data_IF_995603107382
#
_entry.id   IF_995603107382
#
_cell.length_a   1.000
_cell.length_b   1.000
_cell.length_c   1.000
_cell.angle_alpha   90.00
_cell.angle_beta   90.00
_cell.angle_gamma   90.00
#
_symmetry.space_group_name_H-M   'P 1'
#
loop_
_entity.id
_entity.type
_entity.pdbx_description
1 polymer ?
2 non-polymer ?
3 water ?
#
# COMPACT_ATOMS: atom_id res chain seq x y z
N UNK A 8 14.87 -13.43 18.61
CA UNK A 8 13.64 -13.29 19.44
C UNK A 8 13.17 -11.83 19.55
N UNK A 9 11.86 -11.62 19.73
CA UNK A 9 11.17 -10.32 19.85
C UNK A 9 11.93 -9.24 20.62
N UNK A 10 12.17 -9.49 21.90
CA UNK A 10 12.89 -8.55 22.76
C UNK A 10 14.28 -8.25 22.20
N UNK A 11 14.93 -9.30 21.71
CA UNK A 11 16.27 -9.19 21.13
C UNK A 11 16.19 -8.24 19.94
N UNK A 12 15.42 -8.64 18.94
CA UNK A 12 15.22 -7.88 17.72
C UNK A 12 14.94 -6.40 18.00
N UNK A 13 13.98 -6.12 18.87
CA UNK A 13 13.63 -4.76 19.22
C UNK A 13 14.89 -4.01 19.66
N UNK A 14 15.58 -4.58 20.64
CA UNK A 14 16.81 -4.00 21.17
C UNK A 14 17.78 -3.70 20.04
N UNK A 15 17.93 -4.65 19.13
CA UNK A 15 18.84 -4.49 18.01
C UNK A 15 18.38 -3.43 16.98
N UNK A 16 17.07 -3.28 16.81
CA UNK A 16 16.57 -2.28 15.85
C UNK A 16 16.76 -0.91 16.48
N UNK A 17 16.54 -0.85 17.79
CA UNK A 17 16.68 0.38 18.54
C UNK A 17 18.06 0.97 18.26
N UNK A 18 19.08 0.23 18.67
CA UNK A 18 20.46 0.68 18.50
C UNK A 18 20.97 0.68 17.07
N UNK A 19 20.14 0.21 16.15
CA UNK A 19 20.52 0.18 14.74
C UNK A 19 20.10 1.49 14.07
N UNK A 20 19.33 2.30 14.78
CA UNK A 20 18.85 3.58 14.28
C UNK A 20 19.95 4.46 13.64
N UNK A 21 19.64 5.08 12.48
CA UNK A 21 20.58 5.94 11.76
C UNK A 21 20.75 7.28 12.48
N UNK A 22 21.92 7.91 12.35
CA UNK A 22 22.09 9.19 13.03
C UNK A 22 21.16 10.25 12.45
N UNK A 23 20.94 11.35 13.16
CA UNK A 23 20.08 12.37 12.62
C UNK A 23 20.89 13.27 11.69
N UNK A 24 20.36 13.51 10.50
CA UNK A 24 21.08 14.32 9.54
C UNK A 24 20.73 15.79 9.67
N UNK A 25 21.77 16.58 9.84
CA UNK A 25 21.63 18.01 10.01
C UNK A 25 21.84 18.74 8.71
N UNK A 26 20.85 19.54 8.35
CA UNK A 26 20.94 20.34 7.15
C UNK A 26 20.18 21.63 7.47
N UNK A 27 20.56 22.73 6.83
CA UNK A 27 19.88 23.98 7.11
C UNK A 27 19.33 24.66 5.85
N UNK A 28 18.42 25.59 6.06
CA UNK A 28 17.80 26.34 4.97
C UNK A 28 18.82 27.27 4.32
N UNK A 29 18.48 27.83 3.16
CA UNK A 29 19.41 28.72 2.45
C UNK A 29 19.11 30.20 2.71
N UNK A 30 19.93 31.10 2.16
CA UNK A 30 19.75 32.55 2.35
C UNK A 30 18.38 33.12 1.92
N UNK A 31 18.26 33.41 0.63
CA UNK A 31 17.06 34.00 0.01
C UNK A 31 15.81 33.15 0.16
N UNK A 32 14.63 33.73 -0.14
CA UNK A 32 13.39 32.97 -0.02
C UNK A 32 13.41 31.73 -0.91
N UNK A 33 13.11 30.57 -0.32
CA UNK A 33 13.11 29.32 -1.05
C UNK A 33 12.54 29.44 -2.45
N UNK A 34 13.22 28.81 -3.39
CA UNK A 34 12.80 28.78 -4.77
C UNK A 34 12.49 27.32 -5.01
N UNK A 35 11.79 27.03 -6.10
CA UNK A 35 11.48 25.65 -6.43
C UNK A 35 12.80 24.90 -6.39
N UNK A 36 13.79 25.46 -7.06
CA UNK A 36 15.14 24.89 -7.14
C UNK A 36 15.82 24.69 -5.79
N UNK A 37 16.09 25.78 -5.09
CA UNK A 37 16.75 25.71 -3.79
C UNK A 37 16.03 24.73 -2.85
N UNK A 38 14.70 24.80 -2.84
CA UNK A 38 13.88 23.91 -2.01
C UNK A 38 14.21 22.45 -2.31
N UNK A 39 14.09 22.07 -3.57
CA UNK A 39 14.35 20.68 -3.99
C UNK A 39 15.82 20.34 -3.86
N UNK A 40 16.66 21.37 -3.79
CA UNK A 40 18.09 21.19 -3.65
C UNK A 40 18.36 20.77 -2.20
N UNK A 41 17.66 21.39 -1.26
CA UNK A 41 17.84 21.06 0.15
C UNK A 41 17.32 19.64 0.48
N UNK A 42 16.12 19.30 0.00
CA UNK A 42 15.54 17.98 0.24
C UNK A 42 16.40 16.87 -0.35
N UNK A 43 16.86 17.08 -1.59
CA UNK A 43 17.70 16.11 -2.27
C UNK A 43 19.02 15.90 -1.53
N UNK A 44 19.61 17.00 -1.06
CA UNK A 44 20.86 16.88 -0.32
C UNK A 44 20.61 16.01 0.91
N UNK A 45 19.55 16.33 1.64
CA UNK A 45 19.16 15.62 2.83
C UNK A 45 18.88 14.12 2.61
N UNK A 46 17.99 13.84 1.65
CA UNK A 46 17.63 12.46 1.34
C UNK A 46 18.83 11.58 1.00
N UNK A 47 19.72 12.07 0.13
CA UNK A 47 20.91 11.29 -0.25
C UNK A 47 21.80 10.97 0.94
N UNK A 48 21.89 11.91 1.89
CA UNK A 48 22.70 11.67 3.08
C UNK A 48 22.01 10.61 3.92
N UNK A 49 20.69 10.67 3.99
CA UNK A 49 19.92 9.68 4.76
C UNK A 49 20.01 8.33 4.09
N UNK A 50 19.91 8.34 2.76
CA UNK A 50 19.99 7.11 1.99
C UNK A 50 21.33 6.44 2.26
N UNK A 51 22.39 7.25 2.39
CA UNK A 51 23.74 6.73 2.67
C UNK A 51 23.70 5.95 4.00
N UNK A 52 23.13 6.59 5.03
CA UNK A 52 23.01 5.98 6.34
C UNK A 52 22.05 4.78 6.32
N UNK A 53 21.05 4.84 5.45
CA UNK A 53 20.08 3.75 5.36
C UNK A 53 20.74 2.41 5.11
N UNK A 54 21.70 2.39 4.19
CA UNK A 54 22.40 1.16 3.89
C UNK A 54 22.97 0.57 5.19
N UNK A 55 23.73 1.37 5.91
CA UNK A 55 24.33 0.93 7.17
C UNK A 55 23.28 0.42 8.14
N UNK A 56 22.14 1.10 8.21
CA UNK A 56 21.04 0.71 9.08
C UNK A 56 20.53 -0.69 8.70
N UNK A 57 20.23 -0.87 7.42
CA UNK A 57 19.71 -2.15 6.94
C UNK A 57 20.69 -3.30 7.18
N UNK A 58 21.97 -2.98 7.18
CA UNK A 58 23.01 -3.97 7.39
C UNK A 58 23.02 -4.50 8.83
N UNK A 59 22.55 -3.68 9.75
CA UNK A 59 22.53 -4.06 11.15
C UNK A 59 21.29 -4.84 11.49
N UNK A 60 20.33 -4.84 10.58
CA UNK A 60 19.11 -5.57 10.83
C UNK A 60 19.41 -7.06 10.76
N UNK A 61 19.23 -7.76 11.88
CA UNK A 61 19.47 -9.19 12.01
C UNK A 61 19.08 -9.99 10.79
N UNK A 62 20.05 -10.75 10.27
CA UNK A 62 19.80 -11.59 9.12
C UNK A 62 19.91 -10.93 7.76
N UNK A 63 19.77 -9.61 7.71
CA UNK A 63 19.83 -8.92 6.43
C UNK A 63 21.05 -9.26 5.59
N UNK A 64 22.23 -9.08 6.16
CA UNK A 64 23.48 -9.35 5.47
C UNK A 64 23.64 -10.79 4.97
N UNK A 65 22.71 -11.66 5.33
CA UNK A 65 22.79 -13.06 4.89
C UNK A 65 22.03 -13.27 3.59
N UNK A 66 21.13 -12.34 3.26
CA UNK A 66 20.36 -12.45 2.02
C UNK A 66 21.33 -12.15 0.90
N UNK A 67 21.22 -12.89 -0.19
CA UNK A 67 22.09 -12.66 -1.33
C UNK A 67 22.24 -11.16 -1.52
N UNK A 68 23.44 -10.73 -1.90
CA UNK A 68 23.71 -9.32 -2.12
C UNK A 68 22.66 -8.71 -3.05
N UNK A 69 22.09 -9.55 -3.92
CA UNK A 69 21.07 -9.09 -4.86
C UNK A 69 19.75 -8.70 -4.23
N UNK A 70 19.29 -9.51 -3.26
CA UNK A 70 18.04 -9.24 -2.58
C UNK A 70 18.18 -7.99 -1.73
N UNK A 71 19.35 -7.82 -1.13
CA UNK A 71 19.62 -6.64 -0.32
C UNK A 71 19.37 -5.40 -1.17
N UNK A 72 20.07 -5.33 -2.28
CA UNK A 72 19.97 -4.24 -3.24
C UNK A 72 18.52 -4.06 -3.72
N UNK A 73 17.88 -5.16 -4.07
CA UNK A 73 16.49 -5.14 -4.55
C UNK A 73 15.54 -4.56 -3.52
N UNK A 74 15.71 -4.97 -2.27
CA UNK A 74 14.88 -4.50 -1.16
C UNK A 74 15.05 -3.00 -0.93
N UNK A 75 16.30 -2.55 -0.80
CA UNK A 75 16.59 -1.13 -0.59
C UNK A 75 16.16 -0.33 -1.78
N UNK A 76 16.41 -0.90 -2.97
CA UNK A 76 16.04 -0.27 -4.23
C UNK A 76 14.54 0.02 -4.30
N UNK A 77 13.73 -0.91 -3.80
CA UNK A 77 12.28 -0.77 -3.88
C UNK A 77 11.57 -0.09 -2.71
N UNK A 78 12.21 -0.06 -1.54
CA UNK A 78 11.57 0.54 -0.35
C UNK A 78 12.15 1.86 0.15
N UNK A 79 13.30 2.28 -0.38
CA UNK A 79 13.92 3.49 0.14
C UNK A 79 13.04 4.73 0.29
N UNK A 80 12.18 5.02 -0.68
CA UNK A 80 11.35 6.21 -0.54
C UNK A 80 10.34 6.09 0.60
N UNK A 81 9.82 4.89 0.84
CA UNK A 81 8.86 4.68 1.94
C UNK A 81 9.59 4.77 3.29
N UNK A 82 10.76 4.15 3.36
CA UNK A 82 11.55 4.17 4.58
C UNK A 82 11.78 5.63 4.97
N UNK A 83 12.19 6.43 3.99
CA UNK A 83 12.44 7.85 4.21
C UNK A 83 11.19 8.55 4.72
N UNK A 84 10.08 8.39 4.00
CA UNK A 84 8.85 9.04 4.41
C UNK A 84 8.34 8.55 5.76
N UNK A 85 8.65 7.30 6.10
CA UNK A 85 8.24 6.75 7.38
C UNK A 85 9.04 7.43 8.49
N UNK A 86 10.33 7.62 8.23
CA UNK A 86 11.21 8.26 9.20
C UNK A 86 10.79 9.71 9.41
N UNK A 87 10.36 10.35 8.32
CA UNK A 87 9.91 11.72 8.35
C UNK A 87 8.63 11.85 9.18
N UNK A 88 7.68 10.94 8.93
CA UNK A 88 6.43 10.96 9.65
C UNK A 88 6.66 10.78 11.14
N UNK A 89 7.56 9.86 11.49
CA UNK A 89 7.86 9.61 12.89
C UNK A 89 8.37 10.85 13.63
N UNK A 90 9.29 11.59 13.01
CA UNK A 90 9.80 12.77 13.70
C UNK A 90 8.91 14.00 13.61
N UNK A 91 7.88 13.97 12.76
CA UNK A 91 6.95 15.09 12.62
C UNK A 91 5.69 14.82 13.46
N UNK A 92 5.58 13.60 13.99
CA UNK A 92 4.42 13.19 14.76
C UNK A 92 3.93 14.14 15.87
N UNK A 93 4.87 14.79 16.57
CA UNK A 93 4.48 15.71 17.63
C UNK A 93 4.44 17.16 17.14
N UNK A 94 4.45 17.35 15.82
CA UNK A 94 4.42 18.70 15.25
C UNK A 94 3.33 18.81 14.17
N UNK A 95 2.05 18.72 14.56
CA UNK A 95 0.94 18.81 13.61
C UNK A 95 1.03 20.02 12.67
N UNK A 96 0.73 19.77 11.40
CA UNK A 96 0.77 20.82 10.39
C UNK A 96 2.20 21.04 9.93
N UNK A 97 3.16 20.32 10.50
CA UNK A 97 4.55 20.50 10.09
C UNK A 97 5.26 19.20 9.72
N UNK A 98 6.27 19.33 8.85
CA UNK A 98 7.12 18.22 8.43
C UNK A 98 8.54 18.54 8.88
N UNK A 99 9.03 17.77 9.84
CA UNK A 99 10.34 17.95 10.40
C UNK A 99 11.41 17.20 9.60
N UNK A 100 11.84 17.78 8.50
CA UNK A 100 12.87 17.14 7.67
C UNK A 100 14.19 17.04 8.44
N UNK A 101 14.42 18.04 9.29
CA UNK A 101 15.62 18.13 10.13
C UNK A 101 15.36 19.23 11.17
N UNK A 102 16.10 19.21 12.29
CA UNK A 102 15.94 20.21 13.35
C UNK A 102 15.93 21.65 12.81
N UNK A 103 16.82 21.92 11.85
CA UNK A 103 16.94 23.25 11.26
C UNK A 103 16.11 23.41 9.98
N UNK A 104 15.61 22.31 9.45
CA UNK A 104 14.81 22.38 8.23
C UNK A 104 13.40 21.83 8.44
N UNK A 105 12.57 22.70 8.99
CA UNK A 105 11.19 22.36 9.24
C UNK A 105 10.35 23.21 8.30
N UNK A 106 9.40 22.58 7.62
CA UNK A 106 8.54 23.27 6.69
C UNK A 106 7.06 23.08 6.99
N UNK A 107 6.28 24.14 6.76
CA UNK A 107 4.84 24.11 7.00
C UNK A 107 4.22 23.62 5.73
N UNK A 108 2.96 23.20 5.78
CA UNK A 108 2.29 22.73 4.57
C UNK A 108 2.43 23.77 3.42
N UNK A 109 2.15 25.02 3.75
CA UNK A 109 2.20 26.14 2.79
C UNK A 109 3.55 26.48 2.14
N UNK A 110 4.65 26.23 2.83
CA UNK A 110 5.96 26.52 2.27
C UNK A 110 6.27 25.55 1.14
N UNK A 111 5.56 24.43 1.13
CA UNK A 111 5.77 23.44 0.10
C UNK A 111 5.44 23.96 -1.28
N UNK A 112 4.66 25.04 -1.32
CA UNK A 112 4.27 25.65 -2.59
C UNK A 112 5.46 26.29 -3.32
N UNK A 113 6.65 26.12 -2.78
CA UNK A 113 7.86 26.66 -3.40
C UNK A 113 8.23 25.76 -4.56
N UNK A 114 7.84 24.49 -4.45
CA UNK A 114 8.10 23.51 -5.49
C UNK A 114 6.76 23.06 -6.06
N UNK A 115 6.51 23.46 -7.30
CA UNK A 115 5.26 23.14 -8.00
C UNK A 115 4.85 21.67 -7.95
N UNK A 116 3.78 21.39 -7.20
CA UNK A 116 3.29 20.01 -7.13
C UNK A 116 3.36 19.26 -5.80
N UNK A 117 4.49 19.34 -5.11
CA UNK A 117 4.65 18.60 -3.84
C UNK A 117 3.58 18.82 -2.78
N UNK A 118 2.74 19.85 -2.96
CA UNK A 118 1.70 20.15 -1.98
C UNK A 118 0.85 18.92 -1.66
N UNK A 119 0.35 18.25 -2.69
CA UNK A 119 -0.46 17.05 -2.49
C UNK A 119 0.36 16.01 -1.76
N UNK A 120 1.65 15.92 -2.08
CA UNK A 120 2.53 14.98 -1.44
C UNK A 120 2.70 15.33 0.05
N UNK A 121 2.79 16.63 0.34
CA UNK A 121 2.93 17.05 1.73
C UNK A 121 1.66 16.72 2.49
N UNK A 122 0.50 16.89 1.86
CA UNK A 122 -0.76 16.58 2.55
C UNK A 122 -0.89 15.08 2.84
N UNK A 123 -0.34 14.25 1.95
CA UNK A 123 -0.38 12.81 2.15
C UNK A 123 0.43 12.47 3.40
N UNK A 124 1.64 13.00 3.49
CA UNK A 124 2.51 12.77 4.63
C UNK A 124 1.89 13.27 5.94
N UNK A 125 1.51 14.54 5.98
CA UNK A 125 0.90 15.12 7.17
C UNK A 125 -0.33 14.35 7.66
N UNK A 126 -1.19 13.93 6.72
CA UNK A 126 -2.39 13.16 7.07
C UNK A 126 -2.05 11.76 7.62
N UNK A 127 -1.05 11.10 7.03
CA UNK A 127 -0.68 9.77 7.55
C UNK A 127 -0.06 9.96 8.93
N UNK A 128 0.84 10.93 9.04
CA UNK A 128 1.46 11.27 10.31
C UNK A 128 0.32 11.54 11.28
N UNK A 129 -0.69 12.25 10.78
CA UNK A 129 -1.86 12.58 11.59
C UNK A 129 -2.49 11.28 12.07
N UNK A 130 -2.60 10.30 11.18
CA UNK A 130 -3.21 9.04 11.58
C UNK A 130 -2.37 8.36 12.65
N UNK A 131 -1.07 8.26 12.43
CA UNK A 131 -0.18 7.64 13.40
C UNK A 131 -0.25 8.37 14.73
N UNK A 132 -0.45 9.68 14.69
CA UNK A 132 -0.53 10.48 15.90
C UNK A 132 -1.75 10.11 16.69
N UNK A 133 -2.85 9.89 15.98
CA UNK A 133 -4.09 9.51 16.62
C UNK A 133 -4.02 8.10 17.19
N UNK A 134 -3.14 7.27 16.62
CA UNK A 134 -2.98 5.89 17.09
C UNK A 134 -1.92 5.89 18.18
N UNK A 135 -1.37 7.07 18.43
CA UNK A 135 -0.32 7.22 19.43
C UNK A 135 0.72 6.12 19.22
N UNK A 136 1.20 6.06 17.97
CA UNK A 136 2.21 5.12 17.55
C UNK A 136 3.37 5.22 18.53
N UNK A 137 3.91 4.07 18.94
CA UNK A 137 5.03 4.06 19.87
C UNK A 137 6.37 3.84 19.17
N UNK A 138 7.42 4.35 19.79
CA UNK A 138 8.77 4.24 19.24
C UNK A 138 9.11 2.83 18.76
N UNK A 139 8.97 1.85 19.66
CA UNK A 139 9.25 0.45 19.33
C UNK A 139 8.37 -0.04 18.18
N UNK A 140 7.11 0.41 18.15
CA UNK A 140 6.18 0.01 17.10
C UNK A 140 6.73 0.55 15.78
N UNK A 141 7.14 1.81 15.81
CA UNK A 141 7.72 2.49 14.66
C UNK A 141 8.95 1.73 14.14
N UNK A 142 9.83 1.32 15.04
CA UNK A 142 11.02 0.55 14.69
C UNK A 142 10.64 -0.69 13.90
N UNK A 143 9.67 -1.45 14.41
CA UNK A 143 9.26 -2.64 13.68
C UNK A 143 8.64 -2.28 12.32
N UNK A 144 7.76 -1.28 12.30
CA UNK A 144 7.13 -0.90 11.04
C UNK A 144 8.13 -0.50 9.97
N UNK A 145 9.18 0.22 10.36
CA UNK A 145 10.17 0.63 9.40
C UNK A 145 10.84 -0.55 8.70
N UNK A 146 11.46 -1.43 9.49
CA UNK A 146 12.13 -2.60 8.93
C UNK A 146 11.13 -3.40 8.11
N UNK A 147 9.87 -3.37 8.54
CA UNK A 147 8.82 -4.08 7.86
C UNK A 147 8.60 -3.48 6.48
N UNK A 148 8.70 -2.16 6.39
CA UNK A 148 8.53 -1.52 5.10
C UNK A 148 9.68 -1.94 4.19
N UNK A 149 10.86 -2.07 4.78
CA UNK A 149 12.02 -2.48 3.99
C UNK A 149 11.87 -3.92 3.52
N UNK A 150 11.56 -4.81 4.45
CA UNK A 150 11.40 -6.23 4.13
C UNK A 150 10.17 -6.63 3.30
N UNK A 151 9.14 -5.79 3.25
CA UNK A 151 7.95 -6.18 2.49
C UNK A 151 7.82 -5.36 1.21
N UNK A 152 8.88 -4.67 0.82
CA UNK A 152 8.81 -3.84 -0.38
C UNK A 152 8.80 -4.66 -1.68
N UNK A 153 9.29 -5.89 -1.62
CA UNK A 153 9.31 -6.70 -2.83
C UNK A 153 8.60 -8.05 -2.78
N UNK A 154 8.21 -8.49 -3.97
CA UNK A 154 7.52 -9.74 -4.26
C UNK A 154 7.34 -9.84 -5.77
N UNK A 167 11.59 -15.40 -0.16
CA UNK A 167 12.17 -16.73 -0.10
C UNK A 167 12.32 -17.22 1.34
N UNK A 168 13.01 -18.33 1.49
CA UNK A 168 13.26 -18.94 2.80
C UNK A 168 13.62 -17.92 3.88
N UNK A 169 14.83 -17.40 3.78
CA UNK A 169 15.34 -16.42 4.74
C UNK A 169 14.52 -15.13 4.74
N UNK A 170 14.20 -14.66 3.53
CA UNK A 170 13.42 -13.44 3.36
C UNK A 170 12.18 -13.44 4.25
N UNK A 171 11.23 -14.31 3.94
CA UNK A 171 10.00 -14.43 4.71
C UNK A 171 10.31 -14.63 6.19
N UNK A 172 11.25 -15.52 6.48
CA UNK A 172 11.65 -15.80 7.86
C UNK A 172 11.99 -14.48 8.55
N UNK A 173 12.85 -13.70 7.89
CA UNK A 173 13.28 -12.42 8.41
C UNK A 173 12.08 -11.48 8.58
N UNK A 174 11.20 -11.46 7.59
CA UNK A 174 10.02 -10.62 7.63
C UNK A 174 9.02 -11.04 8.70
N UNK A 175 8.83 -12.35 8.88
CA UNK A 175 7.90 -12.80 9.91
C UNK A 175 8.45 -12.57 11.30
N UNK A 176 9.76 -12.53 11.44
CA UNK A 176 10.36 -12.31 12.75
C UNK A 176 10.09 -10.87 13.25
N UNK A 177 10.25 -9.90 12.36
CA UNK A 177 9.99 -8.50 12.70
C UNK A 177 8.49 -8.34 13.02
N UNK A 178 7.69 -9.08 12.26
CA UNK A 178 6.24 -9.09 12.41
C UNK A 178 5.89 -9.71 13.76
N UNK A 179 6.67 -10.70 14.19
CA UNK A 179 6.43 -11.34 15.48
C UNK A 179 6.72 -10.25 16.49
N UNK A 180 7.89 -9.63 16.34
CA UNK A 180 8.35 -8.56 17.21
C UNK A 180 7.32 -7.43 17.32
N UNK A 181 6.60 -7.13 16.24
CA UNK A 181 5.59 -6.08 16.33
C UNK A 181 4.44 -6.53 17.22
N UNK A 182 3.89 -7.72 16.93
CA UNK A 182 2.79 -8.26 17.72
C UNK A 182 3.22 -8.23 19.19
N UNK A 183 4.44 -8.68 19.47
CA UNK A 183 4.97 -8.68 20.84
C UNK A 183 4.90 -7.27 21.45
N UNK A 184 5.41 -6.27 20.74
CA UNK A 184 5.38 -4.90 21.25
C UNK A 184 3.94 -4.53 21.62
N UNK A 185 3.03 -4.70 20.66
CA UNK A 185 1.63 -4.39 20.92
C UNK A 185 1.10 -5.15 22.14
N UNK A 186 1.69 -6.32 22.41
CA UNK A 186 1.28 -7.15 23.54
C UNK A 186 1.62 -6.65 24.94
N UNK A 187 2.75 -5.96 25.10
CA UNK A 187 3.10 -5.48 26.44
C UNK A 187 2.32 -4.23 26.83
N UNK A 188 1.35 -3.87 26.00
CA UNK A 188 0.52 -2.70 26.25
C UNK A 188 -0.49 -3.01 27.35
N UNK A 189 -1.06 -4.21 27.30
CA UNK A 189 -2.04 -4.59 28.30
C UNK A 189 -3.49 -4.51 27.84
N UNK A 190 -3.73 -3.95 26.65
CA UNK A 190 -5.09 -3.84 26.14
C UNK A 190 -5.62 -5.24 25.84
N UNK A 191 -6.94 -5.38 25.77
CA UNK A 191 -7.55 -6.68 25.50
C UNK A 191 -7.08 -7.20 24.15
N UNK A 192 -7.31 -8.50 23.90
CA UNK A 192 -6.90 -9.13 22.66
C UNK A 192 -7.59 -8.54 21.43
N UNK A 193 -8.87 -8.24 21.55
CA UNK A 193 -9.64 -7.68 20.46
C UNK A 193 -9.03 -6.34 20.05
N UNK A 194 -8.53 -5.59 21.04
CA UNK A 194 -7.92 -4.30 20.77
C UNK A 194 -6.51 -4.46 20.19
N UNK A 195 -5.82 -5.50 20.62
CA UNK A 195 -4.48 -5.76 20.11
C UNK A 195 -4.60 -6.09 18.63
N UNK A 196 -5.60 -6.90 18.29
CA UNK A 196 -5.83 -7.26 16.90
C UNK A 196 -6.15 -5.98 16.13
N UNK A 197 -7.01 -5.15 16.71
CA UNK A 197 -7.41 -3.87 16.11
C UNK A 197 -6.23 -2.97 15.76
N UNK A 198 -5.32 -2.83 16.70
CA UNK A 198 -4.14 -1.97 16.53
C UNK A 198 -3.16 -2.46 15.47
N UNK A 199 -3.03 -3.77 15.35
CA UNK A 199 -2.14 -4.37 14.38
C UNK A 199 -2.72 -4.06 12.99
N UNK A 200 -4.04 -4.20 12.86
CA UNK A 200 -4.70 -3.93 11.57
C UNK A 200 -4.60 -2.46 11.20
N UNK A 201 -4.91 -1.57 12.15
CA UNK A 201 -4.84 -0.15 11.89
C UNK A 201 -3.45 0.35 11.52
N UNK A 202 -2.43 -0.22 12.15
CA UNK A 202 -1.05 0.17 11.85
C UNK A 202 -0.66 -0.32 10.45
N UNK A 203 -0.87 -1.61 10.20
CA UNK A 203 -0.54 -2.19 8.90
C UNK A 203 -1.39 -1.66 7.77
N UNK A 204 -2.63 -1.26 8.05
CA UNK A 204 -3.48 -0.70 7.01
C UNK A 204 -2.81 0.59 6.55
N UNK A 205 -2.15 1.26 7.50
CA UNK A 205 -1.44 2.51 7.21
C UNK A 205 -0.22 2.31 6.31
N UNK A 206 0.19 1.08 6.08
CA UNK A 206 1.32 0.85 5.19
C UNK A 206 0.91 1.19 3.76
N UNK A 207 -0.32 0.87 3.40
CA UNK A 207 -0.84 1.17 2.07
C UNK A 207 -0.76 2.67 1.79
N UNK A 208 -1.02 3.50 2.79
CA UNK A 208 -0.92 4.93 2.56
C UNK A 208 0.55 5.33 2.42
N UNK A 209 1.43 4.68 3.18
CA UNK A 209 2.87 4.98 3.10
C UNK A 209 3.38 4.62 1.71
N UNK A 210 3.06 3.41 1.25
CA UNK A 210 3.46 2.97 -0.09
C UNK A 210 2.87 3.91 -1.15
N UNK A 211 1.64 4.37 -0.92
CA UNK A 211 1.01 5.26 -1.88
C UNK A 211 1.71 6.61 -2.00
N UNK A 212 2.12 7.16 -0.85
CA UNK A 212 2.82 8.43 -0.80
C UNK A 212 4.12 8.27 -1.57
N UNK A 213 4.80 7.15 -1.30
CA UNK A 213 6.06 6.81 -1.93
C UNK A 213 5.92 6.78 -3.44
N UNK A 214 4.89 6.10 -3.94
CA UNK A 214 4.66 6.04 -5.39
C UNK A 214 4.39 7.45 -5.95
N UNK A 215 3.62 8.25 -5.22
CA UNK A 215 3.32 9.60 -5.67
C UNK A 215 4.59 10.44 -5.71
N UNK A 216 5.43 10.30 -4.69
CA UNK A 216 6.66 11.05 -4.62
C UNK A 216 7.61 10.66 -5.75
N UNK A 217 7.67 9.37 -6.06
CA UNK A 217 8.54 8.90 -7.14
C UNK A 217 8.11 9.49 -8.48
N UNK A 218 6.79 9.55 -8.69
CA UNK A 218 6.24 10.08 -9.93
C UNK A 218 6.64 11.54 -10.09
N UNK A 219 6.44 12.32 -9.03
CA UNK A 219 6.77 13.74 -9.05
C UNK A 219 8.29 13.97 -9.16
N UNK A 220 9.04 13.21 -8.38
CA UNK A 220 10.48 13.34 -8.39
C UNK A 220 11.00 13.04 -9.79
N UNK A 221 10.42 12.01 -10.40
CA UNK A 221 10.81 11.60 -11.74
C UNK A 221 10.54 12.72 -12.74
N UNK A 222 9.35 13.33 -12.63
CA UNK A 222 8.97 14.40 -13.53
C UNK A 222 10.00 15.52 -13.55
N UNK A 223 10.65 15.75 -12.42
CA UNK A 223 11.66 16.80 -12.35
C UNK A 223 13.05 16.22 -12.45
N UNK A 227 16.97 8.72 -19.01
CA UNK A 227 16.61 7.68 -19.98
C UNK A 227 17.63 6.54 -20.05
N UNK A 228 17.16 5.31 -19.84
CA UNK A 228 18.02 4.14 -19.90
C UNK A 228 17.33 3.06 -20.74
N UNK A 229 18.06 1.96 -20.96
CA UNK A 229 17.53 0.84 -21.73
C UNK A 229 16.78 -0.13 -20.83
N UNK A 230 15.54 -0.47 -21.21
CA UNK A 230 14.70 -1.41 -20.45
C UNK A 230 15.46 -2.72 -20.28
N UNK A 231 15.56 -3.20 -19.05
CA UNK A 231 16.29 -4.44 -18.76
C UNK A 231 15.40 -5.46 -18.07
N UNK A 232 14.15 -5.09 -17.83
CA UNK A 232 13.22 -5.98 -17.16
C UNK A 232 13.24 -7.40 -17.75
N UNK A 233 12.88 -7.55 -19.02
CA UNK A 233 12.86 -8.88 -19.68
C UNK A 233 14.19 -9.63 -19.57
N UNK A 234 15.29 -8.90 -19.72
CA UNK A 234 16.63 -9.49 -19.63
C UNK A 234 16.92 -9.96 -18.22
N UNK A 235 16.42 -9.23 -17.23
CA UNK A 235 16.63 -9.60 -15.84
C UNK A 235 15.90 -10.91 -15.54
N UNK A 236 14.70 -11.08 -16.09
CA UNK A 236 13.97 -12.33 -15.88
C UNK A 236 14.76 -13.51 -16.46
N UNK A 237 15.16 -13.38 -17.72
CA UNK A 237 15.94 -14.43 -18.37
C UNK A 237 17.16 -14.79 -17.54
N UNK A 238 17.90 -13.78 -17.12
CA UNK A 238 19.09 -13.99 -16.31
C UNK A 238 18.81 -14.77 -15.04
N UNK A 239 17.61 -14.60 -14.49
CA UNK A 239 17.21 -15.29 -13.27
C UNK A 239 16.79 -16.71 -13.66
N UNK A 240 16.06 -16.80 -14.77
CA UNK A 240 15.59 -18.08 -15.27
C UNK A 240 16.81 -18.96 -15.56
N UNK A 241 17.84 -18.35 -16.13
CA UNK A 241 19.08 -19.06 -16.46
C UNK A 241 19.89 -19.24 -15.17
N UNK A 242 19.47 -18.56 -14.11
CA UNK A 242 20.10 -18.63 -12.80
C UNK A 242 21.52 -18.06 -12.70
N UNK A 243 21.78 -16.95 -13.38
CA UNK A 243 23.11 -16.34 -13.34
C UNK A 243 23.14 -14.97 -12.66
N UNK A 244 21.98 -14.51 -12.21
CA UNK A 244 21.83 -13.22 -11.54
C UNK A 244 22.39 -13.26 -10.11
N UNK A 245 23.51 -12.56 -9.91
CA UNK A 245 24.19 -12.50 -8.60
C UNK A 245 24.21 -13.81 -7.82
N UNK B 4 -26.39 -1.78 14.87
CA UNK B 4 -25.18 -2.29 15.58
C UNK B 4 -24.90 -3.72 15.14
N UNK B 5 -25.93 -4.55 15.19
CA UNK B 5 -25.86 -5.96 14.83
C UNK B 5 -25.67 -6.19 13.35
N UNK B 6 -26.37 -5.42 12.52
CA UNK B 6 -26.25 -5.56 11.08
C UNK B 6 -24.76 -5.37 10.72
N UNK B 7 -23.99 -4.88 11.69
CA UNK B 7 -22.55 -4.64 11.51
C UNK B 7 -21.71 -5.60 12.34
N UNK B 8 -22.32 -6.67 12.83
CA UNK B 8 -21.61 -7.67 13.61
C UNK B 8 -20.91 -8.65 12.68
N UNK B 9 -19.77 -9.19 13.10
CA UNK B 9 -18.95 -10.14 12.34
C UNK B 9 -19.70 -11.11 11.44
N UNK B 10 -20.62 -11.89 12.01
CA UNK B 10 -21.37 -12.85 11.23
C UNK B 10 -22.39 -12.19 10.29
N UNK B 11 -22.95 -11.07 10.73
CA UNK B 11 -23.93 -10.34 9.94
C UNK B 11 -23.24 -9.72 8.74
N UNK B 12 -22.17 -8.96 9.02
CA UNK B 12 -21.42 -8.30 7.97
C UNK B 12 -20.91 -9.37 7.00
N UNK B 13 -20.31 -10.44 7.51
CA UNK B 13 -19.81 -11.51 6.65
C UNK B 13 -20.90 -12.01 5.73
N UNK B 14 -22.08 -12.22 6.31
CA UNK B 14 -23.23 -12.69 5.57
C UNK B 14 -23.62 -11.75 4.45
N UNK B 15 -23.71 -10.46 4.77
CA UNK B 15 -24.09 -9.45 3.77
C UNK B 15 -23.09 -9.35 2.63
N UNK B 16 -21.79 -9.36 2.93
CA UNK B 16 -20.80 -9.30 1.87
C UNK B 16 -20.83 -10.59 1.04
N UNK B 17 -21.16 -11.71 1.68
CA UNK B 17 -21.25 -13.01 1.00
C UNK B 17 -22.25 -12.99 -0.15
N UNK B 18 -23.31 -12.19 -0.01
CA UNK B 18 -24.35 -12.09 -1.03
C UNK B 18 -24.35 -10.79 -1.82
N UNK B 19 -23.39 -9.92 -1.52
CA UNK B 19 -23.28 -8.63 -2.22
C UNK B 19 -22.38 -8.77 -3.43
N UNK B 20 -21.69 -9.90 -3.53
CA UNK B 20 -20.79 -10.14 -4.64
C UNK B 20 -21.41 -9.75 -5.96
N UNK B 21 -20.67 -8.97 -6.77
CA UNK B 21 -21.19 -8.54 -8.06
C UNK B 21 -21.38 -9.74 -8.97
N UNK B 22 -22.02 -9.53 -10.12
CA UNK B 22 -22.24 -10.65 -11.05
C UNK B 22 -20.97 -10.81 -11.89
N UNK B 23 -20.68 -12.03 -12.31
CA UNK B 23 -19.50 -12.27 -13.12
C UNK B 23 -19.72 -11.62 -14.48
N UNK B 24 -18.67 -11.02 -15.02
CA UNK B 24 -18.77 -10.37 -16.30
C UNK B 24 -18.12 -11.23 -17.36
N UNK B 25 -18.86 -11.46 -18.44
CA UNK B 25 -18.36 -12.26 -19.53
C UNK B 25 -17.82 -11.38 -20.65
N UNK B 26 -16.86 -11.92 -21.39
CA UNK B 26 -16.23 -11.24 -22.50
C UNK B 26 -15.31 -12.24 -23.20
N UNK B 27 -15.33 -12.24 -24.53
CA UNK B 27 -14.47 -13.18 -25.25
C UNK B 27 -13.49 -12.45 -26.16
N UNK B 28 -12.35 -13.06 -26.37
CA UNK B 28 -11.27 -12.52 -27.19
C UNK B 28 -11.82 -12.17 -28.57
N UNK B 29 -11.01 -11.47 -29.39
CA UNK B 29 -11.47 -11.08 -30.73
C UNK B 29 -10.98 -12.04 -31.83
N UNK B 30 -11.35 -11.77 -33.08
CA UNK B 30 -10.94 -12.60 -34.21
C UNK B 30 -9.42 -12.79 -34.32
N UNK B 31 -8.77 -11.80 -34.95
CA UNK B 31 -7.32 -11.83 -35.20
C UNK B 31 -6.49 -11.98 -33.93
N UNK B 32 -5.17 -12.21 -34.09
CA UNK B 32 -4.29 -12.37 -32.92
C UNK B 32 -4.14 -11.02 -32.21
N UNK B 33 -4.20 -11.04 -30.88
CA UNK B 33 -4.10 -9.81 -30.09
C UNK B 33 -3.05 -8.80 -30.52
N UNK B 34 -3.47 -7.54 -30.45
CA UNK B 34 -2.64 -6.39 -30.77
C UNK B 34 -2.65 -5.58 -29.48
N UNK B 35 -2.06 -4.39 -29.50
CA UNK B 35 -2.06 -3.56 -28.30
C UNK B 35 -3.43 -2.95 -28.15
N UNK B 36 -4.03 -2.56 -29.27
CA UNK B 36 -5.34 -1.94 -29.27
C UNK B 36 -6.45 -2.91 -28.86
N UNK B 37 -6.60 -4.00 -29.60
CA UNK B 37 -7.64 -4.99 -29.30
C UNK B 37 -7.57 -5.45 -27.85
N UNK B 38 -6.35 -5.74 -27.40
CA UNK B 38 -6.08 -6.19 -26.04
C UNK B 38 -6.66 -5.23 -25.01
N UNK B 39 -6.24 -3.97 -25.09
CA UNK B 39 -6.70 -2.93 -24.16
C UNK B 39 -8.20 -2.72 -24.32
N UNK B 40 -8.68 -2.71 -25.56
CA UNK B 40 -10.10 -2.55 -25.85
C UNK B 40 -10.90 -3.54 -25.00
N UNK B 41 -10.57 -4.83 -25.14
CA UNK B 41 -11.25 -5.88 -24.41
C UNK B 41 -11.18 -5.63 -22.90
N UNK B 42 -9.97 -5.40 -22.38
CA UNK B 42 -9.79 -5.15 -20.96
C UNK B 42 -10.49 -3.89 -20.47
N UNK B 43 -10.64 -2.90 -21.35
CA UNK B 43 -11.31 -1.66 -20.97
C UNK B 43 -12.79 -1.92 -20.91
N UNK B 44 -13.33 -2.51 -21.97
CA UNK B 44 -14.74 -2.85 -22.00
C UNK B 44 -15.04 -3.65 -20.74
N UNK B 45 -14.20 -4.64 -20.47
CA UNK B 45 -14.36 -5.49 -19.29
C UNK B 45 -14.24 -4.67 -18.00
N UNK B 46 -13.25 -3.80 -17.91
CA UNK B 46 -13.09 -3.00 -16.71
C UNK B 46 -14.27 -2.07 -16.47
N UNK B 47 -14.77 -1.46 -17.54
CA UNK B 47 -15.91 -0.56 -17.38
C UNK B 47 -17.17 -1.29 -16.87
N UNK B 48 -17.44 -2.47 -17.43
CA UNK B 48 -18.61 -3.22 -16.99
C UNK B 48 -18.55 -3.54 -15.49
N UNK B 49 -17.43 -4.10 -15.05
CA UNK B 49 -17.25 -4.41 -13.63
C UNK B 49 -17.40 -3.16 -12.74
N UNK B 50 -17.03 -2.00 -13.27
CA UNK B 50 -17.13 -0.76 -12.52
C UNK B 50 -18.58 -0.35 -12.29
N UNK B 51 -19.42 -0.45 -13.32
CA UNK B 51 -20.82 -0.13 -13.14
C UNK B 51 -21.31 -1.06 -12.03
N UNK B 52 -20.85 -2.31 -12.07
CA UNK B 52 -21.18 -3.33 -11.08
C UNK B 52 -20.61 -3.01 -9.69
N UNK B 53 -19.38 -2.52 -9.64
CA UNK B 53 -18.75 -2.19 -8.38
C UNK B 53 -19.58 -1.20 -7.56
N UNK B 54 -20.41 -0.41 -8.23
CA UNK B 54 -21.26 0.59 -7.56
C UNK B 54 -22.36 -0.09 -6.72
N UNK B 55 -23.10 -1.00 -7.35
CA UNK B 55 -24.19 -1.68 -6.66
C UNK B 55 -23.67 -2.58 -5.55
N UNK B 56 -22.42 -3.00 -5.67
CA UNK B 56 -21.79 -3.82 -4.64
C UNK B 56 -21.49 -2.95 -3.44
N UNK B 57 -20.96 -1.76 -3.70
CA UNK B 57 -20.60 -0.83 -2.63
C UNK B 57 -21.86 -0.45 -1.86
N UNK B 58 -22.93 -0.20 -2.60
CA UNK B 58 -24.20 0.18 -1.99
C UNK B 58 -24.75 -0.86 -1.04
N UNK B 59 -24.33 -2.12 -1.17
CA UNK B 59 -24.85 -3.18 -0.30
C UNK B 59 -24.02 -3.44 0.94
N UNK B 60 -22.90 -2.73 1.08
CA UNK B 60 -22.07 -2.91 2.24
C UNK B 60 -22.70 -2.12 3.37
N UNK B 61 -23.10 -2.82 4.43
CA UNK B 61 -23.73 -2.25 5.62
C UNK B 61 -23.31 -0.83 5.95
N UNK B 62 -24.19 0.13 5.67
CA UNK B 62 -23.89 1.52 6.01
C UNK B 62 -23.21 2.41 4.98
N UNK B 63 -22.73 1.84 3.87
CA UNK B 63 -22.09 2.69 2.87
C UNK B 63 -23.04 3.81 2.44
N UNK B 64 -24.32 3.45 2.30
CA UNK B 64 -25.37 4.38 1.88
C UNK B 64 -25.59 5.59 2.77
N UNK B 65 -25.21 5.46 4.04
CA UNK B 65 -25.36 6.56 4.99
C UNK B 65 -24.20 7.54 4.99
N UNK B 66 -23.07 7.15 4.38
CA UNK B 66 -21.92 8.07 4.31
C UNK B 66 -22.32 9.17 3.32
N UNK B 67 -21.80 10.38 3.51
CA UNK B 67 -22.17 11.46 2.59
C UNK B 67 -21.83 11.03 1.17
N UNK B 68 -22.55 11.62 0.21
CA UNK B 68 -22.35 11.28 -1.18
C UNK B 68 -20.93 11.62 -1.63
N UNK B 69 -20.39 12.69 -1.08
CA UNK B 69 -19.04 13.09 -1.43
C UNK B 69 -18.04 12.00 -1.05
N UNK B 70 -18.21 11.46 0.15
CA UNK B 70 -17.33 10.41 0.63
C UNK B 70 -17.54 9.11 -0.15
N UNK B 71 -18.78 8.83 -0.54
CA UNK B 71 -19.03 7.62 -1.32
C UNK B 71 -18.18 7.74 -2.57
N UNK B 72 -18.40 8.82 -3.32
CA UNK B 72 -17.67 9.06 -4.55
C UNK B 72 -16.16 9.06 -4.35
N UNK B 73 -15.73 9.62 -3.23
CA UNK B 73 -14.32 9.72 -2.86
C UNK B 73 -13.63 8.34 -2.77
N UNK B 74 -14.18 7.47 -1.93
CA UNK B 74 -13.63 6.13 -1.73
C UNK B 74 -13.61 5.31 -3.03
N UNK B 75 -14.72 5.30 -3.75
CA UNK B 75 -14.79 4.54 -4.99
C UNK B 75 -13.81 5.12 -6.01
N UNK B 76 -13.65 6.44 -6.03
CA UNK B 76 -12.73 7.05 -6.97
C UNK B 76 -11.29 6.73 -6.64
N UNK B 77 -10.98 6.70 -5.34
CA UNK B 77 -9.62 6.41 -4.89
C UNK B 77 -9.20 4.94 -4.91
N UNK B 78 -10.15 4.03 -4.74
CA UNK B 78 -9.84 2.60 -4.68
C UNK B 78 -10.30 1.66 -5.79
N UNK B 79 -10.92 2.16 -6.85
CA UNK B 79 -11.44 1.26 -7.88
C UNK B 79 -10.46 0.34 -8.63
N UNK B 80 -9.22 0.77 -8.85
CA UNK B 80 -8.28 -0.11 -9.54
C UNK B 80 -7.81 -1.23 -8.62
N UNK B 81 -7.67 -0.93 -7.33
CA UNK B 81 -7.24 -1.93 -6.35
C UNK B 81 -8.33 -2.97 -6.15
N UNK B 82 -9.59 -2.53 -6.20
CA UNK B 82 -10.69 -3.45 -6.03
C UNK B 82 -10.77 -4.39 -7.22
N UNK B 83 -10.57 -3.87 -8.42
CA UNK B 83 -10.60 -4.68 -9.64
C UNK B 83 -9.50 -5.72 -9.59
N UNK B 84 -8.27 -5.26 -9.32
CA UNK B 84 -7.12 -6.13 -9.28
C UNK B 84 -7.21 -7.21 -8.24
N UNK B 85 -7.89 -6.93 -7.15
CA UNK B 85 -8.09 -7.93 -6.08
C UNK B 85 -9.16 -8.93 -6.53
N UNK B 86 -10.14 -8.46 -7.29
CA UNK B 86 -11.18 -9.35 -7.76
C UNK B 86 -10.54 -10.29 -8.77
N UNK B 87 -9.65 -9.71 -9.56
CA UNK B 87 -8.91 -10.44 -10.58
C UNK B 87 -7.94 -11.44 -9.94
N UNK B 88 -7.20 -11.00 -8.92
CA UNK B 88 -6.25 -11.93 -8.27
C UNK B 88 -7.01 -13.08 -7.64
N UNK B 89 -8.07 -12.73 -6.91
CA UNK B 89 -8.88 -13.72 -6.24
C UNK B 89 -9.34 -14.85 -7.16
N UNK B 90 -9.91 -14.50 -8.32
CA UNK B 90 -10.38 -15.54 -9.22
C UNK B 90 -9.28 -16.21 -10.03
N UNK B 91 -8.05 -15.72 -9.91
CA UNK B 91 -6.94 -16.32 -10.62
C UNK B 91 -6.05 -17.08 -9.62
N UNK B 92 -6.49 -17.13 -8.36
CA UNK B 92 -5.75 -17.75 -7.25
C UNK B 92 -5.45 -19.23 -7.29
N UNK B 93 -6.23 -19.99 -8.04
CA UNK B 93 -6.02 -21.43 -8.16
C UNK B 93 -5.44 -21.80 -9.53
N UNK B 94 -5.19 -20.80 -10.38
CA UNK B 94 -4.61 -21.06 -11.71
C UNK B 94 -3.30 -20.30 -11.91
N UNK B 95 -2.26 -20.69 -11.17
CA UNK B 95 -0.91 -20.10 -11.19
C UNK B 95 -0.42 -19.83 -12.61
N UNK B 96 0.20 -18.67 -12.78
CA UNK B 96 0.70 -18.28 -14.09
C UNK B 96 -0.36 -17.70 -15.03
N UNK B 97 -1.63 -17.68 -14.61
CA UNK B 97 -2.67 -17.15 -15.47
C UNK B 97 -3.58 -16.14 -14.79
N UNK B 98 -4.00 -15.14 -15.57
CA UNK B 98 -4.91 -14.09 -15.08
C UNK B 98 -6.28 -14.32 -15.73
N UNK B 99 -7.27 -14.65 -14.89
CA UNK B 99 -8.62 -14.93 -15.36
C UNK B 99 -9.54 -13.69 -15.38
N UNK B 100 -9.33 -12.83 -16.36
CA UNK B 100 -10.15 -11.63 -16.47
C UNK B 100 -11.61 -12.05 -16.58
N UNK B 101 -11.86 -13.03 -17.46
CA UNK B 101 -13.18 -13.62 -17.67
C UNK B 101 -12.98 -15.05 -18.18
N UNK B 102 -14.05 -15.87 -18.13
CA UNK B 102 -14.07 -17.28 -18.56
C UNK B 102 -13.42 -17.56 -19.93
N UNK B 103 -13.70 -16.72 -20.92
CA UNK B 103 -13.13 -16.90 -22.25
C UNK B 103 -11.94 -15.96 -22.41
N UNK B 104 -11.61 -15.28 -21.32
CA UNK B 104 -10.50 -14.35 -21.32
C UNK B 104 -9.53 -14.77 -20.22
N UNK B 105 -8.80 -15.84 -20.51
CA UNK B 105 -7.80 -16.39 -19.62
C UNK B 105 -6.45 -16.27 -20.30
N UNK B 106 -5.76 -15.18 -20.00
CA UNK B 106 -4.47 -14.88 -20.55
C UNK B 106 -3.35 -15.23 -19.59
N UNK B 107 -2.28 -15.80 -20.11
CA UNK B 107 -1.16 -16.13 -19.26
C UNK B 107 -0.17 -14.98 -19.38
N UNK B 108 0.94 -15.07 -18.68
CA UNK B 108 1.95 -14.04 -18.70
C UNK B 108 2.29 -13.49 -20.09
N UNK B 109 2.91 -14.31 -20.93
CA UNK B 109 3.36 -13.92 -22.28
C UNK B 109 2.42 -13.16 -23.22
N UNK B 110 1.13 -13.45 -23.17
CA UNK B 110 0.16 -12.77 -24.05
C UNK B 110 0.04 -11.28 -23.74
N UNK B 111 0.38 -10.90 -22.52
CA UNK B 111 0.30 -9.51 -22.14
C UNK B 111 1.21 -8.65 -22.98
N UNK B 112 2.27 -9.26 -23.51
CA UNK B 112 3.22 -8.53 -24.34
C UNK B 112 2.54 -7.90 -25.57
N UNK B 113 1.24 -8.06 -25.69
CA UNK B 113 0.48 -7.48 -26.81
C UNK B 113 0.31 -5.99 -26.58
N UNK B 114 0.26 -5.61 -25.30
CA UNK B 114 0.12 -4.21 -24.92
C UNK B 114 1.37 -3.73 -24.20
N UNK B 115 2.28 -3.14 -24.98
CA UNK B 115 3.56 -2.62 -24.49
C UNK B 115 3.59 -2.07 -23.07
N UNK B 116 4.35 -2.74 -22.20
CA UNK B 116 4.48 -2.29 -20.83
C UNK B 116 3.67 -3.01 -19.77
N UNK B 117 2.49 -3.50 -20.13
CA UNK B 117 1.65 -4.17 -19.15
C UNK B 117 2.32 -5.38 -18.50
N UNK B 118 3.37 -5.86 -19.14
CA UNK B 118 4.12 -7.02 -18.65
C UNK B 118 4.51 -6.94 -17.19
N UNK B 119 5.08 -5.80 -16.78
CA UNK B 119 5.48 -5.65 -15.39
C UNK B 119 4.27 -5.66 -14.46
N UNK B 120 3.13 -5.16 -14.96
CA UNK B 120 1.90 -5.12 -14.19
C UNK B 120 1.40 -6.56 -13.99
N UNK B 121 1.38 -7.32 -15.08
CA UNK B 121 0.94 -8.72 -15.05
C UNK B 121 1.73 -9.52 -14.05
N UNK B 122 3.02 -9.26 -13.96
CA UNK B 122 3.86 -10.00 -13.04
C UNK B 122 3.56 -9.63 -11.60
N UNK B 123 3.23 -8.36 -11.38
CA UNK B 123 2.89 -7.91 -10.04
C UNK B 123 1.60 -8.62 -9.62
N UNK B 124 0.61 -8.62 -10.51
CA UNK B 124 -0.67 -9.28 -10.21
C UNK B 124 -0.44 -10.77 -9.96
N UNK B 125 0.34 -11.38 -10.83
CA UNK B 125 0.70 -12.80 -10.74
C UNK B 125 1.43 -13.19 -9.45
N UNK B 126 2.38 -12.35 -9.05
CA UNK B 126 3.17 -12.57 -7.85
C UNK B 126 2.38 -12.33 -6.57
N UNK B 127 1.45 -11.38 -6.60
CA UNK B 127 0.67 -11.11 -5.40
C UNK B 127 -0.35 -12.23 -5.24
N UNK B 128 -0.89 -12.67 -6.37
CA UNK B 128 -1.85 -13.76 -6.38
C UNK B 128 -1.22 -14.97 -5.72
N UNK B 129 0.04 -15.24 -6.07
CA UNK B 129 0.77 -16.35 -5.49
C UNK B 129 0.88 -16.27 -3.97
N UNK B 130 1.13 -15.06 -3.46
CA UNK B 130 1.23 -14.87 -2.02
C UNK B 130 -0.09 -15.28 -1.37
N UNK B 131 -1.20 -14.76 -1.88
CA UNK B 131 -2.49 -15.12 -1.34
C UNK B 131 -2.68 -16.63 -1.48
N UNK B 132 -2.15 -17.20 -2.56
CA UNK B 132 -2.29 -18.63 -2.79
C UNK B 132 -1.56 -19.47 -1.74
N UNK B 133 -0.37 -19.04 -1.33
CA UNK B 133 0.41 -19.80 -0.33
C UNK B 133 -0.28 -19.68 1.02
N UNK B 134 -0.84 -18.50 1.27
CA UNK B 134 -1.56 -18.21 2.49
C UNK B 134 -2.89 -18.95 2.51
N UNK B 135 -3.27 -19.52 1.37
CA UNK B 135 -4.53 -20.22 1.30
C UNK B 135 -5.62 -19.23 1.73
N UNK B 136 -5.65 -18.09 1.06
CA UNK B 136 -6.64 -17.03 1.33
C UNK B 136 -8.04 -17.58 1.13
N UNK B 137 -8.87 -17.51 2.17
CA UNK B 137 -10.24 -18.02 2.09
C UNK B 137 -11.26 -17.02 1.57
N UNK B 138 -12.31 -17.52 0.95
CA UNK B 138 -13.34 -16.66 0.38
C UNK B 138 -13.85 -15.65 1.39
N UNK B 139 -14.03 -16.07 2.65
CA UNK B 139 -14.55 -15.16 3.67
C UNK B 139 -13.56 -14.03 4.01
N UNK B 140 -12.27 -14.36 4.08
CA UNK B 140 -11.25 -13.35 4.36
C UNK B 140 -11.19 -12.38 3.17
N UNK B 141 -11.26 -12.95 1.97
CA UNK B 141 -11.24 -12.21 0.73
C UNK B 141 -12.32 -11.12 0.73
N UNK B 142 -13.54 -11.50 1.09
CA UNK B 142 -14.66 -10.55 1.11
C UNK B 142 -14.42 -9.38 2.06
N UNK B 143 -13.75 -9.64 3.19
CA UNK B 143 -13.48 -8.60 4.14
C UNK B 143 -12.40 -7.67 3.61
N UNK B 144 -11.37 -8.25 3.02
CA UNK B 144 -10.25 -7.47 2.46
C UNK B 144 -10.69 -6.56 1.30
N UNK B 145 -11.53 -7.07 0.41
CA UNK B 145 -11.97 -6.24 -0.70
C UNK B 145 -12.67 -4.99 -0.13
N UNK B 146 -13.63 -5.20 0.78
CA UNK B 146 -14.36 -4.08 1.38
C UNK B 146 -13.39 -3.14 2.12
N UNK B 147 -12.42 -3.73 2.80
CA UNK B 147 -11.45 -2.95 3.54
C UNK B 147 -10.68 -2.04 2.57
N UNK B 148 -10.39 -2.56 1.38
CA UNK B 148 -9.68 -1.75 0.42
C UNK B 148 -10.59 -0.56 0.08
N UNK B 149 -11.89 -0.81 -0.03
CA UNK B 149 -12.82 0.26 -0.34
C UNK B 149 -12.80 1.37 0.71
N UNK B 150 -12.90 0.99 1.98
CA UNK B 150 -12.95 1.92 3.10
C UNK B 150 -11.59 2.47 3.56
N UNK B 151 -10.50 1.79 3.23
CA UNK B 151 -9.17 2.27 3.62
C UNK B 151 -8.51 3.03 2.46
N UNK B 152 -9.31 3.41 1.48
CA UNK B 152 -8.76 4.07 0.33
C UNK B 152 -8.23 5.49 0.51
N UNK B 153 -8.83 6.27 1.42
CA UNK B 153 -8.41 7.66 1.69
C UNK B 153 -8.35 7.93 3.21
N UNK B 154 -7.64 8.99 3.63
CA UNK B 154 -7.54 9.36 5.05
C UNK B 154 -6.87 10.73 5.24
N UNK B 167 -13.98 9.64 9.38
CA UNK B 167 -14.73 10.34 10.42
C UNK B 167 -15.51 9.32 11.24
N UNK B 168 -16.36 9.83 12.13
CA UNK B 168 -17.19 8.98 12.99
C UNK B 168 -17.64 7.72 12.24
N UNK B 169 -18.55 7.91 11.28
CA UNK B 169 -19.09 6.82 10.48
C UNK B 169 -18.05 6.04 9.69
N UNK B 170 -17.25 6.73 8.89
CA UNK B 170 -16.22 6.10 8.08
C UNK B 170 -15.44 5.08 8.91
N UNK B 171 -14.69 5.60 9.88
CA UNK B 171 -13.88 4.77 10.77
C UNK B 171 -14.68 3.63 11.40
N UNK B 172 -15.89 3.90 11.86
CA UNK B 172 -16.70 2.85 12.48
C UNK B 172 -16.93 1.73 11.45
N UNK B 173 -17.41 2.12 10.28
CA UNK B 173 -17.68 1.21 9.18
C UNK B 173 -16.42 0.39 8.87
N UNK B 174 -15.27 1.06 8.90
CA UNK B 174 -13.99 0.40 8.64
C UNK B 174 -13.59 -0.55 9.76
N UNK B 175 -13.71 -0.11 11.01
CA UNK B 175 -13.36 -0.98 12.12
C UNK B 175 -14.25 -2.23 12.16
N UNK B 176 -15.53 -2.10 11.77
CA UNK B 176 -16.43 -3.26 11.75
C UNK B 176 -15.95 -4.28 10.72
N UNK B 177 -15.52 -3.81 9.55
CA UNK B 177 -15.02 -4.74 8.53
C UNK B 177 -13.75 -5.39 9.09
N UNK B 178 -13.03 -4.64 9.91
CA UNK B 178 -11.81 -5.14 10.53
C UNK B 178 -12.12 -6.19 11.58
N UNK B 179 -13.16 -5.96 12.38
CA UNK B 179 -13.56 -6.91 13.42
C UNK B 179 -14.05 -8.20 12.74
N UNK B 180 -14.70 -8.04 11.59
CA UNK B 180 -15.21 -9.18 10.83
C UNK B 180 -14.08 -10.13 10.38
N UNK B 181 -12.99 -9.54 9.90
CA UNK B 181 -11.84 -10.33 9.43
C UNK B 181 -11.13 -11.05 10.58
N UNK B 182 -11.05 -10.41 11.75
CA UNK B 182 -10.43 -11.03 12.90
C UNK B 182 -11.28 -12.26 13.21
N UNK B 183 -12.59 -12.05 13.26
CA UNK B 183 -13.56 -13.10 13.53
C UNK B 183 -13.40 -14.31 12.60
N UNK B 184 -13.36 -14.06 11.29
CA UNK B 184 -13.21 -15.14 10.32
C UNK B 184 -11.94 -15.93 10.56
N UNK B 185 -10.84 -15.22 10.74
CA UNK B 185 -9.55 -15.85 10.97
C UNK B 185 -9.59 -16.59 12.31
N UNK B 186 -10.48 -16.15 13.19
CA UNK B 186 -10.63 -16.74 14.51
C UNK B 186 -11.34 -18.09 14.49
N UNK B 187 -12.34 -18.24 13.61
CA UNK B 187 -13.05 -19.50 13.55
C UNK B 187 -12.25 -20.56 12.78
N UNK B 188 -10.96 -20.33 12.66
CA UNK B 188 -10.08 -21.26 11.96
C UNK B 188 -9.42 -22.24 12.95
N UNK B 189 -9.43 -21.89 14.23
CA UNK B 189 -8.86 -22.76 15.23
C UNK B 189 -7.38 -22.53 15.52
N UNK B 190 -6.62 -22.07 14.53
CA UNK B 190 -5.20 -21.85 14.74
C UNK B 190 -5.02 -21.02 16.01
N UNK B 191 -3.88 -21.21 16.68
CA UNK B 191 -3.57 -20.51 17.93
C UNK B 191 -3.78 -19.00 17.86
N UNK B 192 -3.28 -18.30 18.86
CA UNK B 192 -3.43 -16.86 18.90
C UNK B 192 -2.31 -16.21 18.11
N UNK B 193 -1.07 -16.64 18.37
CA UNK B 193 0.09 -16.08 17.69
C UNK B 193 0.02 -16.27 16.17
N UNK B 194 -0.69 -17.31 15.71
CA UNK B 194 -0.82 -17.56 14.28
C UNK B 194 -1.99 -16.77 13.70
N UNK B 195 -2.90 -16.30 14.55
CA UNK B 195 -4.03 -15.49 14.11
C UNK B 195 -3.52 -14.05 13.91
N UNK B 196 -2.58 -13.67 14.76
CA UNK B 196 -1.97 -12.34 14.67
C UNK B 196 -1.10 -12.34 13.40
N UNK B 197 -0.37 -13.43 13.18
CA UNK B 197 0.48 -13.56 12.00
C UNK B 197 -0.31 -13.49 10.70
N UNK B 198 -1.39 -14.25 10.59
CA UNK B 198 -2.18 -14.25 9.37
C UNK B 198 -2.77 -12.87 9.10
N UNK B 199 -3.23 -12.21 10.16
CA UNK B 199 -3.78 -10.89 10.06
C UNK B 199 -2.71 -9.96 9.46
N UNK B 200 -1.52 -10.02 10.03
CA UNK B 200 -0.41 -9.19 9.56
C UNK B 200 -0.07 -9.47 8.10
N UNK B 201 0.20 -10.74 7.77
CA UNK B 201 0.54 -11.14 6.39
C UNK B 201 -0.54 -10.69 5.41
N UNK B 202 -1.79 -11.02 5.72
CA UNK B 202 -2.91 -10.63 4.87
C UNK B 202 -2.87 -9.12 4.63
N UNK B 203 -2.84 -8.35 5.70
CA UNK B 203 -2.84 -6.89 5.57
C UNK B 203 -1.64 -6.28 4.88
N UNK B 204 -0.46 -6.86 5.09
CA UNK B 204 0.75 -6.36 4.45
C UNK B 204 0.73 -6.53 2.93
N UNK B 205 -0.16 -7.39 2.42
CA UNK B 205 -0.26 -7.59 0.98
C UNK B 205 -1.07 -6.44 0.41
N UNK B 206 -1.69 -5.68 1.30
CA UNK B 206 -2.48 -4.53 0.87
C UNK B 206 -1.55 -3.48 0.28
N UNK B 207 -0.29 -3.48 0.71
CA UNK B 207 0.68 -2.53 0.18
C UNK B 207 0.99 -2.90 -1.28
N UNK B 208 1.12 -4.19 -1.53
CA UNK B 208 1.40 -4.71 -2.86
C UNK B 208 0.23 -4.49 -3.81
N UNK B 209 -1.00 -4.59 -3.30
CA UNK B 209 -2.17 -4.36 -4.13
C UNK B 209 -2.19 -2.87 -4.51
N UNK B 210 -2.10 -2.01 -3.50
CA UNK B 210 -2.09 -0.57 -3.74
C UNK B 210 -0.98 -0.22 -4.75
N UNK B 211 0.19 -0.82 -4.57
CA UNK B 211 1.33 -0.56 -5.44
C UNK B 211 1.06 -0.94 -6.90
N UNK B 212 0.43 -2.10 -7.12
CA UNK B 212 0.10 -2.54 -8.47
C UNK B 212 -0.95 -1.61 -9.08
N UNK B 213 -1.85 -1.13 -8.22
CA UNK B 213 -2.88 -0.20 -8.64
C UNK B 213 -2.23 1.10 -9.14
N UNK B 214 -1.29 1.62 -8.35
CA UNK B 214 -0.60 2.85 -8.74
C UNK B 214 0.15 2.63 -10.04
N UNK B 215 0.84 1.49 -10.15
CA UNK B 215 1.57 1.16 -11.36
C UNK B 215 0.60 1.06 -12.53
N UNK B 216 -0.54 0.41 -12.29
CA UNK B 216 -1.53 0.27 -13.32
C UNK B 216 -2.09 1.62 -13.75
N UNK B 217 -2.46 2.46 -12.78
CA UNK B 217 -3.00 3.77 -13.12
C UNK B 217 -2.04 4.56 -14.00
N UNK B 218 -0.77 4.60 -13.59
CA UNK B 218 0.28 5.30 -14.31
C UNK B 218 0.35 4.82 -15.76
N UNK B 219 0.32 3.51 -15.95
CA UNK B 219 0.40 2.92 -17.29
C UNK B 219 -0.84 3.22 -18.10
N UNK B 220 -1.99 3.17 -17.44
CA UNK B 220 -3.26 3.45 -18.10
C UNK B 220 -3.29 4.92 -18.54
N UNK B 221 -2.87 5.80 -17.64
CA UNK B 221 -2.87 7.23 -17.93
C UNK B 221 -2.01 7.52 -19.16
N UNK B 222 -0.83 6.88 -19.24
CA UNK B 222 0.06 7.09 -20.37
C UNK B 222 -0.64 6.84 -21.69
N UNK B 223 -1.53 5.85 -21.70
CA UNK B 223 -2.29 5.54 -22.90
C UNK B 223 -3.72 6.04 -22.71
N UNK B 227 -7.07 16.15 -20.31
CA UNK B 227 -6.52 17.14 -19.39
C UNK B 227 -7.65 18.00 -18.82
N UNK B 228 -7.64 18.15 -17.50
CA UNK B 228 -8.67 18.94 -16.83
C UNK B 228 -8.02 19.99 -15.94
N UNK B 229 -8.85 20.89 -15.40
CA UNK B 229 -8.36 21.95 -14.54
C UNK B 229 -8.15 21.45 -13.13
N UNK B 230 -6.93 21.59 -12.60
CA UNK B 230 -6.55 21.18 -11.24
C UNK B 230 -7.53 21.74 -10.22
N UNK B 231 -8.20 20.88 -9.48
CA UNK B 231 -9.19 21.34 -8.51
C UNK B 231 -8.81 21.04 -7.05
N UNK B 232 -7.57 20.60 -6.85
CA UNK B 232 -7.09 20.27 -5.52
C UNK B 232 -7.28 21.37 -4.47
N UNK B 233 -6.74 22.57 -4.72
CA UNK B 233 -6.87 23.68 -3.78
C UNK B 233 -8.31 24.11 -3.51
N UNK B 234 -9.08 24.22 -4.58
CA UNK B 234 -10.48 24.62 -4.48
C UNK B 234 -11.28 23.70 -3.55
N UNK B 235 -11.11 22.39 -3.72
CA UNK B 235 -11.79 21.42 -2.88
C UNK B 235 -11.48 21.65 -1.41
N UNK B 236 -10.22 21.93 -1.10
CA UNK B 236 -9.80 22.20 0.27
C UNK B 236 -10.53 23.44 0.75
N UNK B 237 -10.55 24.46 -0.10
CA UNK B 237 -11.22 25.71 0.21
C UNK B 237 -12.69 25.41 0.48
N UNK B 238 -13.28 24.61 -0.39
CA UNK B 238 -14.69 24.25 -0.25
C UNK B 238 -14.95 23.49 1.04
N UNK B 239 -14.12 22.48 1.30
CA UNK B 239 -14.30 21.71 2.52
C UNK B 239 -14.13 22.65 3.71
N UNK B 240 -13.12 23.49 3.66
CA UNK B 240 -12.82 24.46 4.71
C UNK B 240 -13.99 25.40 4.96
N UNK B 241 -14.66 25.84 3.90
CA UNK B 241 -15.81 26.72 4.00
C UNK B 241 -17.03 25.91 4.40
N UNK B 242 -16.94 24.60 4.20
CA UNK B 242 -18.01 23.66 4.52
C UNK B 242 -19.26 23.79 3.63
N UNK B 243 -19.06 23.53 2.34
CA UNK B 243 -20.15 23.61 1.37
C UNK B 243 -20.06 22.43 0.42
N UNK B 244 -19.03 21.61 0.61
CA UNK B 244 -18.80 20.44 -0.23
C UNK B 244 -19.81 19.33 0.12
N UNK B 245 -20.73 19.08 -0.81
CA UNK B 245 -21.80 18.07 -0.67
C UNK B 245 -22.45 17.94 0.71
#
# INVERSE_FOLDING_TARGET
ELLLDALSPEQLVLTLLEAEPPHVLISRPSAPFTEASMMMSLTKLADKELVHMISWAKKIPGFVELSLFDQVRLLESSWMEVLMMGLMWRSIDHPGKLIFAPDLVLDRDEGKSVEGILEIFDMLLATTSRFRELKLQHKEYLCVKAMILLNSSMYPLVTATQDADSSRKLAHLLNAVTDALVWVIAKSGISSQQQSMRLANLLMLLSHVRHASNKGMEHLLNMKSKNVVPVYDLLLEMLNAHVLRG
ELLLDALSPEQLVLTLLEAEPPHVLISRPSAPFTEASMMMSLTKLADKELVHMISWAKKIPGFVELSLFDQVRLLESSWMEVLMMGLMWRSIDHPGKLIFAPDLVLDRDEGKSVEGILEIFDMLLATTSRFRELKLQHKEYLCVKAMILLNSSMYPLVTATQDADSSRKLAHLLNAVTDALVWVIAKSGISSQQQSMRLANLLMLLSHVRHASNKGMEHLLNMKSKNVVPVYDLLLEMLNAHVLRG
#
